data_IF_388735649535
#
_entry.id   IF_388735649535
#
_cell.length_a   1.000
_cell.length_b   1.000
_cell.length_c   1.000
_cell.angle_alpha   90.00
_cell.angle_beta   90.00
_cell.angle_gamma   90.00
#
_symmetry.space_group_name_H-M   'P 1'
#
loop_
_entity.id
_entity.type
_entity.pdbx_description
1 polymer ?
#
# COMPACT_ATOMS: atom_id res chain seq x y z
N UNK A 1 -4.36 -14.70 13.45
CA UNK A 1 -4.79 -13.44 14.45
C UNK A 1 -5.07 -12.73 13.36
N UNK A 2 -6.55 -12.00 13.91
CA UNK A 2 -6.98 -10.54 13.21
C UNK A 2 -6.23 -9.86 13.63
N UNK A 3 -6.05 -8.88 12.31
CA UNK A 3 -5.00 -7.56 12.87
C UNK A 3 -5.51 -6.69 13.05
N UNK A 4 -4.96 -5.96 13.72
CA UNK A 4 -5.47 -4.48 14.62
C UNK A 4 -5.73 -3.33 14.37
N UNK A 5 -5.53 -3.25 12.60
CA UNK A 5 -6.03 -2.21 11.30
C UNK A 5 -5.78 -2.80 9.88
N UNK A 6 -6.33 -2.04 9.71
CA UNK A 6 -6.22 -2.28 8.18
C UNK A 6 -5.00 -2.47 7.13
N UNK A 7 -4.16 -1.31 7.43
CA UNK A 7 -2.80 -1.25 6.86
C UNK A 7 -2.04 -2.80 7.47
N UNK A 8 -2.14 -2.97 8.52
CA UNK A 8 -1.51 -4.31 8.92
C UNK A 8 -1.70 -5.45 8.15
N UNK A 9 -3.09 -5.42 8.29
CA UNK A 9 -4.31 -6.78 7.36
C UNK A 9 -4.00 -6.46 5.82
N UNK A 10 -3.14 -5.34 5.36
CA UNK A 10 -2.81 -5.02 3.86
C UNK A 10 -1.58 -5.24 3.59
N UNK A 11 -0.72 -5.47 4.37
CA UNK A 11 0.51 -6.00 4.58
C UNK A 11 1.11 -7.34 4.65
N UNK A 12 -0.09 -7.88 6.15
CA UNK A 12 -0.25 -9.37 5.85
C UNK A 12 -0.31 -10.33 4.61
N UNK A 13 -1.72 -9.44 3.76
CA UNK A 13 -2.23 -9.87 2.29
C UNK A 13 -1.61 -9.88 1.63
N UNK A 14 -0.64 -8.80 1.26
CA UNK A 14 0.63 -8.97 0.34
C UNK A 14 1.88 -9.39 0.41
N UNK A 15 2.23 -9.92 1.71
CA UNK A 15 3.16 -10.72 2.41
C UNK A 15 2.45 -12.51 1.87
N UNK A 16 1.30 -12.92 1.71
CA UNK A 16 0.62 -13.83 1.34
C UNK A 16 0.77 -14.26 -0.15
N UNK A 17 0.58 -12.78 -0.85
CA UNK A 17 0.09 -13.42 -2.56
C UNK A 17 1.55 -12.69 -2.80
N UNK A 18 2.79 -12.50 -2.34
CA UNK A 18 3.88 -11.87 -2.33
C UNK A 18 4.17 -11.73 -3.68
N UNK A 19 3.20 -10.79 -4.44
CA UNK A 19 3.44 -10.07 -5.71
C UNK A 19 2.33 -9.11 -5.90
N UNK A 20 2.85 -7.72 -6.80
CA UNK A 20 2.50 -6.92 -6.63
C UNK A 20 0.80 -6.92 -7.14
N UNK A 21 -0.48 -6.26 -6.46
CA UNK A 21 -1.31 -6.86 -6.40
C UNK A 21 -2.22 -5.50 -6.20
N UNK A 22 -3.52 -5.93 -6.80
CA UNK A 22 -4.62 -4.78 -6.75
C UNK A 22 -5.26 -4.38 -5.98
N UNK A 23 -5.66 -3.46 -5.63
CA UNK A 23 -7.24 -3.18 -4.42
C UNK A 23 -8.15 -4.34 -3.80
N UNK A 24 -8.25 -4.62 -5.24
CA UNK A 24 -9.32 -6.13 -5.14
C UNK A 24 -9.03 -7.41 -4.83
N UNK A 25 -8.03 -7.23 -5.45
CA UNK A 25 -6.89 -8.88 -4.98
C UNK A 25 -6.23 -8.87 -3.57
N UNK A 26 -6.21 -7.06 -2.93
CA UNK A 26 -5.83 -7.32 -1.41
C UNK A 26 -6.66 -7.60 -0.65
N UNK A 27 -7.86 -7.06 -1.06
CA UNK A 27 -9.15 -6.82 -0.29
C UNK A 27 -9.54 -8.77 -0.23
N UNK A 28 -10.08 -9.01 -1.25
CA UNK A 28 -9.95 -10.72 -1.27
C UNK A 28 -8.97 -11.36 -0.47
N UNK A 29 -7.93 -11.21 -0.70
CA UNK A 29 -7.18 -12.01 -0.10
C UNK A 29 -7.24 -11.37 1.83
N UNK A 30 -7.41 -10.14 2.15
CA UNK A 30 -7.76 -9.79 3.35
C UNK A 30 -9.26 -11.28 3.74
N UNK A 31 -10.08 -10.86 2.84
CA UNK A 31 -11.37 -11.85 3.66
C UNK A 31 -10.98 -13.18 3.31
N UNK A 32 -10.15 -13.81 2.64
CA UNK A 32 -10.17 -15.15 2.36
C UNK A 32 -9.25 -15.79 3.32
N UNK A 33 -8.24 -15.00 3.98
CA UNK A 33 -7.57 -15.32 5.13
C UNK A 33 -7.90 -14.61 5.95
N UNK A 34 -9.01 -14.29 6.49
CA UNK A 34 -9.63 -13.30 7.70
C UNK A 34 -8.33 -12.48 8.31
N UNK A 35 -7.48 -11.74 7.51
CA UNK A 35 -6.86 -10.53 8.50
C UNK A 35 -7.41 -9.66 8.96
N UNK A 36 -8.89 -9.41 8.21
CA UNK A 36 -9.55 -8.18 8.39
C UNK A 36 -11.22 -8.45 8.64
N UNK A 37 -11.91 -8.01 10.06
CA UNK A 37 -13.55 -7.66 9.52
C UNK A 37 -13.61 -6.01 8.90
N UNK A 38 -14.14 -6.18 7.97
CA UNK A 38 -14.66 -4.80 7.74
C UNK A 38 -16.15 -4.64 7.99
N UNK A 39 -16.12 -3.54 8.72
CA UNK A 39 -17.70 -2.70 9.31
C UNK A 39 -18.39 -2.30 8.38
N UNK A 40 -17.19 -1.77 7.12
CA UNK A 40 -17.58 -0.50 6.33
C UNK A 40 -18.61 -0.36 5.32
N UNK A 41 -19.71 0.07 4.70
CA UNK A 41 -20.47 0.33 3.43
C UNK A 41 -20.03 -0.11 2.29
N UNK A 42 -18.36 0.15 1.89
CA UNK A 42 -17.57 -0.17 0.75
C UNK A 42 -16.28 -0.42 1.46
N UNK A 43 -16.00 -1.45 1.38
CA UNK A 43 -14.85 -2.00 2.36
C UNK A 43 -13.58 -1.82 1.74
N UNK A 44 -13.47 -2.09 -0.35
CA UNK A 44 -12.65 -1.66 -1.35
C UNK A 44 -12.50 -0.54 -1.50
N UNK A 45 -13.04 0.54 -0.89
CA UNK A 45 -12.56 2.26 -1.00
C UNK A 45 -11.84 2.24 0.34
N UNK A 46 -12.74 1.81 1.38
CA UNK A 46 -11.77 1.64 2.39
C UNK A 46 -9.81 1.44 2.68
N UNK A 47 -9.63 -0.12 1.45
CA UNK A 47 -8.82 -0.69 1.60
C UNK A 47 -8.14 0.50 0.44
N UNK A 48 -8.72 0.80 -0.42
CA UNK A 48 -7.88 1.75 -0.96
C UNK A 48 -6.77 3.31 -0.43
N UNK A 49 -8.02 3.55 0.30
CA UNK A 49 -7.55 5.04 0.64
C UNK A 49 -6.74 5.09 1.93
N UNK A 50 -6.39 3.56 2.42
CA UNK A 50 -5.87 3.36 3.20
C UNK A 50 -4.33 3.08 2.85
N UNK A 51 -4.34 2.44 1.44
CA UNK A 51 -3.63 1.84 0.92
C UNK A 51 -2.70 3.19 0.41
N UNK A 52 -3.63 4.08 -0.39
CA UNK A 52 -3.02 5.55 -0.64
C UNK A 52 -2.68 6.33 0.30
N UNK A 53 -3.05 6.54 1.50
CA UNK A 53 -2.48 7.24 2.87
C UNK A 53 -1.15 6.50 3.35
N UNK A 54 -0.81 5.64 3.30
CA UNK A 54 0.48 4.50 3.03
C UNK A 54 1.53 4.87 2.24
N UNK A 55 1.16 4.84 1.25
CA UNK A 55 1.82 4.82 -0.12
C UNK A 55 2.60 6.29 -0.03
N UNK A 56 4.09 6.05 -0.62
CA UNK A 56 5.07 7.25 -0.74
C UNK A 56 4.55 8.29 -1.99
N UNK A 57 3.46 8.08 -2.58
CA UNK A 57 3.52 9.05 -3.99
C UNK A 57 2.45 10.16 -3.85
N UNK A 58 2.56 10.41 -2.80
CA UNK A 58 1.87 11.90 -1.93
C UNK A 58 2.97 12.89 -1.79
N UNK A 59 2.99 14.12 -1.96
CA UNK A 59 3.81 15.43 -1.67
C UNK A 59 4.15 15.46 -0.34
N UNK A 60 5.57 15.67 0.39
CA UNK A 60 6.61 15.64 1.01
C UNK A 60 5.93 16.98 2.30
N UNK A 61 5.54 16.53 3.72
CA UNK A 61 5.28 17.26 4.69
C UNK A 61 5.69 16.49 5.97
N UNK A 62 5.50 15.10 6.19
CA UNK A 62 5.76 14.38 7.25
C UNK A 62 7.24 13.26 6.87
N UNK A 63 8.54 13.99 7.50
CA UNK A 63 9.70 13.34 7.36
C UNK A 63 9.59 11.92 8.39
N UNK A 64 8.67 11.47 8.86
CA UNK A 64 8.39 10.14 9.99
C UNK A 64 7.65 9.25 9.79
N UNK A 65 6.61 9.55 8.76
CA UNK A 65 5.67 8.10 8.42
C UNK A 65 6.44 6.98 7.53
N UNK A 66 5.97 5.85 8.57
CA UNK A 66 6.65 4.71 8.01
C UNK A 66 5.62 4.24 7.08
N UNK A 67 6.71 3.94 5.62
CA UNK A 67 5.63 3.93 4.33
C UNK A 67 6.52 2.58 3.77
N UNK A 68 5.01 1.69 3.71
CA UNK A 68 4.99 0.62 3.77
C UNK A 68 4.66 -0.05 2.39
N UNK A 69 3.80 0.55 1.21
CA UNK A 69 3.22 0.30 0.23
C UNK A 69 3.92 1.27 -1.06
N UNK A 70 4.11 0.87 -2.12
CA UNK A 70 4.54 1.05 -3.48
C UNK A 70 3.54 1.06 -4.29
N UNK A 71 2.42 2.16 -4.77
CA UNK A 71 2.28 1.97 -6.14
C UNK A 71 2.80 2.06 -7.43
N UNK A 72 2.08 1.11 -8.32
CA UNK A 72 3.19 0.90 -9.34
C UNK A 72 2.24 1.39 -10.88
N UNK A 73 2.56 1.76 -11.89
CA UNK A 73 1.81 2.60 -12.94
C UNK A 73 0.85 2.05 -13.60
N UNK A 74 0.77 0.75 -13.16
CA UNK A 74 -0.47 0.02 -13.53
C UNK A 74 -1.37 0.16 -12.54
N UNK A 75 -1.46 0.60 -11.36
CA UNK A 75 -2.18 0.75 -10.37
C UNK A 75 -2.26 -0.10 -9.59
N UNK A 76 -1.24 -1.23 -9.45
CA UNK A 76 -0.93 -2.52 -8.14
C UNK A 76 -0.20 -1.70 -7.14
N UNK A 77 -0.39 -2.40 -5.64
CA UNK A 77 0.72 -2.18 -4.83
C UNK A 77 1.50 -2.95 -4.72
N UNK A 78 2.41 -2.91 -4.07
CA UNK A 78 3.70 -3.41 -4.00
C UNK A 78 4.05 -3.39 -2.18
N UNK A 79 4.91 -4.07 -1.90
CA UNK A 79 5.10 -3.98 -0.41
C UNK A 79 6.60 -3.85 -0.55
N UNK A 80 7.11 -2.64 0.46
CA UNK A 80 8.86 -1.93 0.23
C UNK A 80 9.41 -2.87 0.60
N UNK A 81 9.20 -3.79 1.76
CA UNK A 81 10.14 -5.15 2.30
C UNK A 81 10.36 -5.85 1.37
N UNK A 82 9.77 -6.26 0.65
CA UNK A 82 10.11 -7.56 -0.66
C UNK A 82 10.63 -7.03 -1.99
N UNK A 83 11.28 -5.42 -1.98
CA UNK A 83 12.38 -5.00 -2.36
C UNK A 83 13.63 -4.58 -1.90
N UNK A 84 14.21 -5.78 -1.58
CA UNK A 84 15.62 -5.66 -1.03
C UNK A 84 16.37 -5.63 -2.64
N UNK A 85 16.95 -4.68 -2.81
CA UNK A 85 17.73 -4.73 -4.04
C UNK A 85 17.14 -4.16 -5.59
N UNK A 86 16.56 -2.82 -5.23
CA UNK A 86 17.49 -1.57 -6.20
C UNK A 86 16.04 -0.45 -6.83
N UNK A 87 17.29 0.68 -6.65
CA UNK A 87 16.58 1.78 -7.13
C UNK A 87 16.29 2.89 -6.16
N UNK A 88 16.72 3.15 -4.98
CA UNK A 88 16.46 4.97 -4.74
C UNK A 88 15.67 5.43 -5.62
N UNK A 89 14.17 6.29 -5.09
CA UNK A 89 13.00 7.14 -5.79
C UNK A 89 14.07 8.17 -6.26
N UNK A 90 14.48 8.38 -7.46
CA UNK A 90 14.95 9.56 -7.85
C UNK A 90 13.36 10.57 -7.83
N UNK A 91 13.91 11.16 -7.18
CA UNK A 91 13.31 12.95 -7.17
C UNK A 91 13.64 13.38 -8.03
N UNK A 92 12.80 13.67 -9.20
CA UNK A 92 12.61 14.10 -10.49
C UNK A 92 12.35 15.60 -9.84
N UNK A 93 13.00 16.79 -9.57
CA UNK A 93 12.96 17.90 -9.71
C UNK A 93 12.53 18.63 -10.76
N UNK A 94 11.17 19.20 -10.63
CA UNK A 94 10.82 19.80 -11.90
C UNK A 94 11.20 21.11 -11.16
N UNK A 95 12.62 21.95 -10.89
CA UNK A 95 12.95 22.98 -10.99
C UNK A 95 12.63 23.62 -12.71
N UNK A 96 11.67 23.99 -13.20
CA UNK A 96 11.97 24.92 -14.50
C UNK A 96 10.98 25.68 -14.47
N UNK A 97 11.85 27.43 -13.73
CA UNK A 97 12.43 27.83 -14.76
C UNK A 97 12.00 28.99 -15.54
N UNK A 98 12.02 30.35 -14.64
CA UNK A 98 11.09 31.83 -15.63
C UNK A 98 12.52 32.77 -15.44
#
# INVERSE_FOLDING_TARGET
MISKSIAKAAIEALNILNRASSVSDIYNAIIEYKLYEFGARDPKSVVRITLERHCINKTIGVMHQKRFFKKLNDGRYALMSNIKSESECVLNENKNNT
#
